data_IF_071309534548
#
_entry.id   IF_071309534548
#
_cell.length_a   1.000
_cell.length_b   1.000
_cell.length_c   1.000
_cell.angle_alpha   90.00
_cell.angle_beta   90.00
_cell.angle_gamma   90.00
#
_symmetry.space_group_name_H-M   'P 1'
#
loop_
_entity.id
_entity.type
_entity.pdbx_description
1 polymer ?
#
# COMPACT_ATOMS: atom_id res chain seq x y z
N UNK A 1 -7.48 -38.47 -18.69
CA UNK A 1 -8.11 -37.60 -17.94
C UNK A 1 -7.33 -36.83 -16.43
N UNK A 2 -7.61 -35.53 -17.28
CA UNK A 2 -6.07 -34.73 -16.66
C UNK A 2 -6.87 -34.17 -15.36
N UNK A 3 -5.95 -34.86 -14.02
CA UNK A 3 -6.66 -34.36 -12.95
C UNK A 3 -6.21 -32.95 -12.74
N UNK A 4 -6.77 -31.69 -12.55
CA UNK A 4 -7.10 -30.32 -11.69
C UNK A 4 -5.31 -30.37 -10.49
N UNK A 5 -4.99 -29.64 -10.54
CA UNK A 5 -4.09 -29.33 -9.64
C UNK A 5 -3.88 -27.37 -9.79
N UNK A 6 -5.49 -26.62 -9.58
CA UNK A 6 -5.21 -25.15 -9.77
C UNK A 6 -5.23 -24.84 -8.20
N UNK A 7 -4.15 -25.07 -7.43
CA UNK A 7 -3.61 -24.65 -6.52
C UNK A 7 -4.25 -23.08 -5.80
N UNK A 8 -5.33 -23.33 -4.85
CA UNK A 8 -6.23 -22.42 -3.85
C UNK A 8 -5.42 -21.74 -3.53
N UNK A 9 -5.12 -20.56 -4.27
CA UNK A 9 -4.53 -19.43 -3.15
C UNK A 9 -5.73 -18.37 -3.25
N UNK A 10 -7.19 -18.70 -3.62
CA UNK A 10 -8.27 -18.24 -2.56
C UNK A 10 -7.80 -16.90 -1.61
N UNK A 11 -7.31 -16.77 -1.25
CA UNK A 11 -7.05 -15.66 -0.50
C UNK A 11 -6.38 -14.23 -1.11
N UNK A 12 -6.08 -14.06 -2.16
CA UNK A 12 -5.88 -12.36 -2.58
C UNK A 12 -6.44 -11.59 -2.01
N UNK A 13 -6.44 -11.21 -0.94
CA UNK A 13 -6.37 -9.88 0.03
C UNK A 13 -5.93 -8.73 -1.04
N UNK A 14 -6.54 -8.53 -1.99
CA UNK A 14 -6.17 -6.95 -3.13
C UNK A 14 -6.38 -6.45 -2.71
N UNK A 15 -5.65 -5.38 -1.76
CA UNK A 15 -5.95 -4.31 -1.33
C UNK A 15 -6.09 -3.48 -2.65
N UNK A 16 -7.18 -2.18 -2.31
CA UNK A 16 -8.07 -1.46 -3.59
C UNK A 16 -7.61 -0.52 -2.90
N UNK A 17 -7.33 0.76 -4.07
CA UNK A 17 -6.86 2.14 -3.36
C UNK A 17 -8.35 2.48 -3.26
N UNK A 18 -8.46 3.52 -2.18
CA UNK A 18 -9.73 3.39 -1.53
C UNK A 18 -9.81 3.21 -0.34
N UNK A 19 -9.59 2.17 -0.31
CA UNK A 19 -9.24 1.05 1.28
C UNK A 19 -9.27 1.42 2.22
N UNK A 20 -9.18 1.46 3.44
CA UNK A 20 -8.95 2.05 4.55
C UNK A 20 -8.92 0.84 5.14
N UNK A 21 -7.33 1.15 6.07
CA UNK A 21 -6.21 0.02 6.41
C UNK A 21 -5.80 0.46 7.63
N UNK A 22 -5.40 -0.52 8.64
CA UNK A 22 -4.31 -0.36 9.65
C UNK A 22 -3.23 -0.88 9.69
N UNK A 23 -2.12 -0.55 10.39
CA UNK A 23 -1.09 -1.62 10.98
C UNK A 23 -1.13 -2.18 11.79
N UNK A 24 -0.75 -3.72 11.49
CA UNK A 24 -1.22 -5.01 12.26
C UNK A 24 -0.66 -4.67 13.74
N UNK A 25 0.06 -4.04 14.24
CA UNK A 25 0.79 -3.57 15.97
C UNK A 25 0.12 -2.52 16.33
N UNK A 26 -1.09 -1.53 15.66
CA UNK A 26 -1.41 -0.64 15.98
C UNK A 26 -2.91 -0.33 15.17
N UNK A 27 -3.89 -0.63 15.59
CA UNK A 27 -5.50 -0.72 14.98
C UNK A 27 -5.75 1.20 14.98
N UNK A 28 -5.68 1.89 15.82
CA UNK A 28 -5.43 3.59 15.89
C UNK A 28 -4.51 4.09 14.69
N UNK A 29 -3.62 3.70 13.98
CA UNK A 29 -3.01 4.40 13.44
C UNK A 29 -3.56 3.87 11.88
N UNK A 30 -5.00 4.50 11.27
CA UNK A 30 -5.14 4.12 10.03
C UNK A 30 -5.07 5.25 9.13
N UNK A 31 -5.33 4.65 7.77
CA UNK A 31 -5.01 4.97 6.56
C UNK A 31 -5.39 4.51 5.10
N UNK A 32 -5.13 5.41 4.47
CA UNK A 32 -5.97 5.29 2.92
C UNK A 32 -5.18 4.53 2.08
N UNK A 33 -5.44 3.35 0.86
CA UNK A 33 -4.29 3.07 0.40
C UNK A 33 -4.91 3.78 -0.95
N UNK A 34 -3.57 4.72 -0.98
CA UNK A 34 -3.20 5.18 -2.36
C UNK A 34 -2.80 5.07 -3.77
N UNK A 35 -1.65 3.69 -3.22
CA UNK A 35 -1.49 3.48 -4.75
C UNK A 35 -0.47 1.67 -4.51
N UNK A 36 -1.04 0.49 -5.54
CA UNK A 36 -1.09 -0.31 -5.23
C UNK A 36 -0.09 -0.74 -6.47
N UNK A 37 1.32 -1.24 -6.82
CA UNK A 37 2.41 -1.15 -7.96
C UNK A 37 3.83 -1.11 -7.34
N UNK A 38 4.37 -1.56 -8.48
CA UNK A 38 5.68 -1.49 -8.37
C UNK A 38 6.27 -0.08 -8.22
N UNK A 39 7.61 -0.02 -7.17
CA UNK A 39 8.07 1.11 -6.97
C UNK A 39 9.86 1.25 -7.50
N UNK A 40 10.14 2.35 -8.24
CA UNK A 40 11.43 2.27 -8.56
C UNK A 40 12.58 2.22 -7.58
N UNK A 41 13.36 1.50 -8.10
CA UNK A 41 14.23 0.72 -7.39
C UNK A 41 14.45 -0.11 -5.78
N UNK A 42 12.93 -0.96 -6.39
CA UNK A 42 12.93 -2.05 -5.57
C UNK A 42 11.98 -3.02 -5.89
N UNK A 43 12.18 -4.19 -5.69
CA UNK A 43 11.46 -5.18 -6.01
C UNK A 43 10.22 -5.09 -5.26
N UNK A 44 9.17 -6.13 -6.14
CA UNK A 44 8.12 -6.57 -5.26
C UNK A 44 6.85 -5.27 -5.36
N UNK A 45 5.75 -6.17 -5.36
CA UNK A 45 4.73 -5.48 -5.23
C UNK A 45 4.38 -4.23 -3.60
N UNK A 46 4.28 -3.29 -4.01
CA UNK A 46 4.27 -1.98 -2.28
C UNK A 46 2.76 -1.38 -3.00
N UNK A 47 2.38 -1.23 -1.62
CA UNK A 47 1.15 -0.52 -0.87
C UNK A 47 1.09 0.71 -0.73
N UNK A 48 1.14 2.23 -1.27
CA UNK A 48 1.05 3.62 -0.38
C UNK A 48 -0.02 3.64 0.06
N UNK A 49 0.08 4.08 1.38
CA UNK A 49 -0.49 4.78 2.53
C UNK A 49 -0.59 5.71 2.52
N UNK A 50 -1.58 6.74 2.55
CA UNK A 50 -1.60 8.11 3.32
C UNK A 50 -2.66 7.70 4.41
N UNK A 51 -1.75 7.89 5.41
CA UNK A 51 -2.06 8.01 7.02
C UNK A 51 -3.01 9.37 7.87
N UNK A 52 -4.03 8.68 7.97
CA UNK A 52 -5.04 10.33 8.51
C UNK A 52 -3.94 10.78 9.64
N UNK A 53 -2.87 10.31 10.47
CA UNK A 53 -2.06 10.77 11.44
C UNK A 53 -0.60 11.67 10.24
N UNK A 54 -0.41 12.73 10.82
CA UNK A 54 0.90 13.40 10.45
C UNK A 54 2.20 12.99 10.55
N UNK A 55 2.12 11.31 11.02
CA UNK A 55 3.59 10.60 11.50
C UNK A 55 4.57 9.69 10.52
N UNK A 56 4.48 9.95 9.14
CA UNK A 56 5.08 8.96 8.02
C UNK A 56 6.39 10.19 7.69
N UNK A 57 6.41 9.38 6.67
CA UNK A 57 7.99 9.61 5.98
C UNK A 57 8.23 10.37 4.69
N UNK A 58 6.63 10.64 3.66
CA UNK A 58 6.71 11.21 2.78
C UNK A 58 5.59 11.94 2.59
N UNK A 59 5.16 12.15 1.32
CA UNK A 59 4.19 12.78 0.51
C UNK A 59 3.42 12.16 -0.26
N UNK A 60 4.24 11.06 -1.07
CA UNK A 60 3.88 9.81 -2.03
C UNK A 60 4.86 10.57 -3.01
N UNK A 61 5.52 11.47 -3.16
CA UNK A 61 7.06 11.44 -3.90
C UNK A 61 8.42 10.60 -3.34
N UNK A 62 8.87 9.50 -4.16
CA UNK A 62 10.52 9.29 -3.61
C UNK A 62 10.74 9.23 -5.01
N UNK A 63 12.60 9.42 -4.30
CA UNK A 63 13.49 9.39 -5.64
C UNK A 63 12.98 9.79 -6.72
N UNK A 64 12.71 10.98 -6.86
CA UNK A 64 12.05 11.74 -8.48
C UNK A 64 10.94 11.74 -9.28
N UNK A 65 10.53 10.26 -8.26
CA UNK A 65 9.00 10.11 -8.78
C UNK A 65 7.53 10.46 -8.24
N UNK A 66 6.73 10.94 -8.44
CA UNK A 66 5.74 10.89 -7.54
C UNK A 66 4.68 9.64 -8.13
N UNK A 67 4.26 8.56 -7.11
CA UNK A 67 3.26 7.71 -7.19
C UNK A 67 1.60 7.99 -7.31
N UNK A 68 1.77 8.86 -5.56
CA UNK A 68 0.25 9.72 -5.12
C UNK A 68 0.91 10.58 -4.90
N UNK A 69 -0.85 11.38 -4.44
CA UNK A 69 -0.55 12.78 -3.64
C UNK A 69 -1.07 12.84 -2.15
N UNK A 70 -0.56 12.48 -0.84
CA UNK A 70 -0.76 12.15 0.26
C UNK A 70 -1.46 13.74 0.89
N UNK A 71 -2.44 13.56 1.91
CA UNK A 71 -3.13 14.45 2.24
C UNK A 71 -2.25 15.73 2.93
N UNK A 72 -0.80 15.48 3.32
CA UNK A 72 -0.19 16.01 3.78
C UNK A 72 1.36 15.81 3.95
N UNK A 73 2.54 16.86 4.03
CA UNK A 73 3.72 15.90 3.28
C UNK A 73 4.30 15.16 4.29
N UNK A 74 3.78 14.62 5.56
CA UNK A 74 4.36 13.44 6.14
C UNK A 74 3.24 12.45 6.47
N UNK A 75 2.40 12.30 5.74
CA UNK A 75 1.26 10.92 5.79
C UNK A 75 1.65 10.09 5.20
N UNK A 76 2.39 9.48 4.20
CA UNK A 76 2.69 8.86 3.33
C UNK A 76 3.60 7.95 3.78
N UNK A 77 3.33 6.52 3.37
CA UNK A 77 4.01 5.34 3.50
C UNK A 77 4.34 4.40 2.09
N UNK A 78 5.12 4.00 2.05
CA UNK A 78 5.49 2.54 1.64
C UNK A 78 5.43 1.45 2.19
N UNK A 79 4.90 0.53 1.94
CA UNK A 79 4.56 -1.09 2.60
C UNK A 79 4.64 -2.23 1.68
#
# INVERSE_FOLDING_TARGET
MQNSEKSDTSLSWELKIGERVHTIWDPQRIGTVKYVGAVEGHSGLWVGVDWDDGDAKHDGYLNGVRYFQATSPRCASFV
#
